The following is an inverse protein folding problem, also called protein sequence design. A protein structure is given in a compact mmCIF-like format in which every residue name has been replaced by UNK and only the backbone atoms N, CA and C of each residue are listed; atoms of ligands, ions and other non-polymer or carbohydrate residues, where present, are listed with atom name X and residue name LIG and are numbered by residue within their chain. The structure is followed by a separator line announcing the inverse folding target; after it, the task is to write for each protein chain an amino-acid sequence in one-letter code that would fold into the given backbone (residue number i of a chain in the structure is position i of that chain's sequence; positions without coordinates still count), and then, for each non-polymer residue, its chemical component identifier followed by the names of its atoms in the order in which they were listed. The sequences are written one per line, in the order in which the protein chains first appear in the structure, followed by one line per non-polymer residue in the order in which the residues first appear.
data_IF_870674675494
#
_entry.id   IF_870674675494
#
_cell.length_a   1.000
_cell.length_b   1.000
_cell.length_c   1.000
_cell.angle_alpha   90.00
_cell.angle_beta   90.00
_cell.angle_gamma   90.00
#
_symmetry.space_group_name_H-M   'P 1'
#
loop_
_entity.id
_entity.type
_entity.pdbx_description
1 polymer ?
#
# COMPACT_ATOMS: atom_id res chain seq x y z
N UNK A 1 30.52 17.44 -16.64
CA UNK A 1 30.42 18.19 -15.08
C UNK A 1 32.12 17.53 -14.39
N UNK A 2 32.14 16.53 -15.02
CA UNK A 2 33.92 15.51 -15.01
C UNK A 2 33.82 15.18 -13.72
N UNK A 3 32.65 14.75 -12.94
CA UNK A 3 31.99 13.79 -11.83
C UNK A 3 32.05 12.64 -11.96
N UNK A 4 33.51 12.01 -12.07
CA UNK A 4 33.07 10.38 -12.08
C UNK A 4 33.60 9.83 -10.34
N UNK A 5 33.92 10.43 -9.58
CA UNK A 5 34.01 9.50 -8.33
C UNK A 5 33.28 10.86 -7.22
N UNK A 6 33.50 9.87 -5.79
CA UNK A 6 31.89 10.57 -5.03
C UNK A 6 33.33 12.10 -4.26
N UNK A 7 34.69 11.51 -4.85
CA UNK A 7 35.30 12.45 -3.57
C UNK A 7 35.04 14.14 -4.87
N UNK A 8 35.15 13.90 -6.19
CA UNK A 8 34.90 15.21 -7.46
C UNK A 8 33.50 15.53 -6.81
N UNK A 9 32.23 15.11 -6.18
CA UNK A 9 30.93 15.11 -6.42
C UNK A 9 31.08 15.81 -4.83
N UNK A 10 31.80 15.58 -3.71
CA UNK A 10 32.07 16.22 -2.71
C UNK A 10 33.12 17.50 -2.82
N UNK A 11 33.96 17.49 -3.34
CA UNK A 11 34.75 18.83 -3.98
C UNK A 11 33.70 19.96 -4.71
N UNK A 12 32.56 19.23 -5.34
CA UNK A 12 31.45 20.43 -6.00
C UNK A 12 31.26 21.18 -5.23
N UNK A 13 30.82 22.64 -5.85
CA UNK A 13 30.16 23.39 -5.25
C UNK A 13 28.60 23.48 -5.04
N UNK A 14 27.70 23.36 -3.48
CA UNK A 14 26.78 22.94 -3.47
C UNK A 14 25.09 23.40 -3.80
N UNK A 15 25.72 24.87 -4.28
CA UNK A 15 25.09 26.06 -4.74
C UNK A 15 24.37 25.66 -6.73
N UNK A 16 25.32 25.35 -7.19
CA UNK A 16 25.84 25.20 -8.27
C UNK A 16 24.84 23.83 -8.87
N UNK A 17 25.37 22.90 -7.67
CA UNK A 17 24.46 21.50 -7.65
C UNK A 17 23.28 21.83 -7.66
N UNK A 18 23.17 22.43 -6.34
CA UNK A 18 21.27 22.71 -6.84
C UNK A 18 20.66 22.93 -7.59
N UNK A 19 21.18 24.36 -8.10
CA UNK A 19 20.58 25.09 -9.48
C UNK A 19 20.43 23.94 -10.66
N UNK A 20 21.58 23.30 -10.58
CA UNK A 20 21.61 22.26 -11.77
C UNK A 20 20.56 21.05 -11.41
N UNK A 21 20.20 20.28 -10.40
CA UNK A 21 19.87 19.10 -9.94
C UNK A 21 18.71 19.62 -8.67
N UNK A 22 18.76 19.51 -7.87
CA UNK A 22 18.29 20.12 -6.27
C UNK A 22 18.39 20.08 -5.26
N UNK A 23 18.02 20.62 -3.88
CA UNK A 23 18.66 20.80 -2.76
C UNK A 23 18.31 19.19 -2.37
N UNK A 24 18.60 18.30 -2.62
CA UNK A 24 18.95 17.12 -2.53
C UNK A 24 20.01 16.67 -2.87
N UNK A 25 20.79 16.99 -4.18
CA UNK A 25 21.87 17.04 -4.32
C UNK A 25 22.78 18.12 -3.67
N UNK A 26 22.61 19.18 -2.97
CA UNK A 26 23.09 20.11 -2.79
C UNK A 26 23.88 19.41 -0.71
N UNK A 27 22.39 18.82 -0.61
CA UNK A 27 22.36 18.07 0.82
C UNK A 27 23.61 16.95 1.06
N UNK A 28 23.52 16.24 -0.16
CA UNK A 28 24.34 14.73 -0.19
C UNK A 28 25.79 15.44 -0.11
N UNK A 29 25.83 16.75 -1.08
CA UNK A 29 27.41 17.13 -0.74
C UNK A 29 27.62 17.53 0.56
N UNK A 30 27.19 18.25 1.50
CA UNK A 30 27.06 18.72 2.62
C UNK A 30 27.41 17.57 3.40
N UNK A 31 26.62 16.38 2.90
CA UNK A 31 26.95 15.12 4.04
C UNK A 31 28.00 14.35 3.86
N UNK A 32 28.61 14.45 2.53
CA UNK A 32 29.96 13.66 1.85
C UNK A 32 31.18 14.73 2.70
N UNK A 33 30.71 16.27 3.20
CA UNK A 33 31.52 17.14 3.59
C UNK A 33 31.29 16.85 5.20
N UNK A 34 30.68 15.87 5.62
CA UNK A 34 30.53 15.59 6.99
C UNK A 34 29.21 16.59 7.49
N UNK A 35 29.05 17.40 6.94
CA UNK A 35 27.70 18.23 7.77
C UNK A 35 26.28 17.52 7.29
N UNK A 36 25.88 17.09 8.40
CA UNK A 36 24.26 16.37 8.68
C UNK A 36 23.59 16.92 8.61
N UNK A 37 23.04 17.02 7.55
CA UNK A 37 21.71 17.74 6.75
C UNK A 37 19.97 16.66 7.19
N UNK A 38 20.46 15.77 6.99
CA UNK A 38 18.82 14.93 7.84
C UNK A 38 19.59 14.85 9.17
N UNK A 39 18.74 15.14 10.16
CA UNK A 39 18.43 14.92 11.24
C UNK A 39 17.40 13.73 11.89
N UNK A 40 18.08 13.04 12.53
CA UNK A 40 17.48 12.02 13.47
C UNK A 40 15.85 12.10 14.04
N UNK A 41 15.22 12.25 13.52
CA UNK A 41 13.57 12.10 14.02
C UNK A 41 13.32 10.98 15.04
N UNK A 42 13.35 11.77 16.33
CA UNK A 42 12.78 10.97 17.41
C UNK A 42 11.12 10.77 17.87
N UNK A 43 10.80 11.30 16.90
CA UNK A 43 8.85 11.03 16.88
C UNK A 43 8.75 11.13 14.86
N UNK A 44 8.45 10.16 14.87
CA UNK A 44 8.01 10.03 13.22
C UNK A 44 6.45 11.15 13.48
N UNK A 45 5.90 11.71 12.11
CA UNK A 45 4.78 12.04 11.48
C UNK A 45 3.77 11.22 11.06
N UNK A 46 2.66 11.53 11.77
CA UNK A 46 1.46 10.45 11.55
C UNK A 46 1.28 10.19 9.83
N UNK A 47 1.33 9.11 9.57
CA UNK A 47 1.07 8.30 8.59
C UNK A 47 -0.03 9.50 7.43
N UNK A 48 0.92 10.20 6.60
CA UNK A 48 -0.05 10.23 5.23
C UNK A 48 -0.70 9.75 4.45
N UNK A 49 -1.05 8.45 4.33
CA UNK A 49 -1.23 7.69 3.57
C UNK A 49 -1.04 6.10 3.75
N UNK A 50 -2.02 5.35 3.66
CA UNK A 50 -1.72 3.61 3.80
C UNK A 50 -1.94 3.15 2.38
N UNK A 51 -0.67 2.34 1.68
CA UNK A 51 -0.71 1.62 0.42
C UNK A 51 -0.36 0.48 0.80
N UNK A 52 -1.51 -0.23 0.17
CA UNK A 52 -1.67 -1.84 0.50
C UNK A 52 -1.82 -1.98 -1.69
N UNK A 53 -0.66 -2.77 -1.80
CA UNK A 53 -0.23 -3.25 -3.32
C UNK A 53 0.01 -4.25 -3.67
N UNK A 54 -0.12 -4.85 -4.60
CA UNK A 54 1.05 -5.88 -5.27
C UNK A 54 1.08 -6.36 -6.51
N UNK A 55 2.17 -6.44 -7.19
CA UNK A 55 2.46 -7.15 -8.16
C UNK A 55 2.12 -8.56 -8.08
N UNK A 56 1.26 -9.04 -9.42
CA UNK A 56 1.06 -10.56 -9.73
C UNK A 56 2.10 -10.99 -9.99
N UNK A 57 2.08 -12.56 -9.43
CA UNK A 57 2.98 -13.74 -10.28
C UNK A 57 2.82 -13.72 -11.82
N UNK A 58 1.31 -14.33 -12.02
CA UNK A 58 0.96 -14.42 -13.52
C UNK A 58 0.06 -12.87 -13.88
N UNK A 59 0.20 -12.87 -14.94
CA UNK A 59 -0.39 -11.77 -15.95
C UNK A 59 -2.15 -12.21 -15.43
N UNK A 60 -3.12 -11.10 -14.87
CA UNK A 60 -4.49 -11.02 -14.30
C UNK A 60 -5.36 -10.52 -15.45
N UNK A 61 -6.26 -11.08 -15.86
CA UNK A 61 -6.77 -10.65 -17.30
C UNK A 61 -8.65 -10.70 -16.58
N UNK A 62 -9.17 -11.39 -15.76
CA UNK A 62 -10.20 -11.19 -15.19
C UNK A 62 -10.63 -10.49 -14.29
N UNK A 63 -12.15 -10.13 -14.59
CA UNK A 63 -12.28 -9.21 -13.42
C UNK A 63 -12.57 -9.53 -12.28
N UNK A 64 -13.19 -10.88 -12.15
CA UNK A 64 -13.36 -11.74 -10.66
C UNK A 64 -12.25 -11.82 -9.76
N UNK A 65 -10.80 -12.18 -10.56
CA UNK A 65 -9.49 -12.07 -9.68
C UNK A 65 -9.03 -11.16 -9.36
N UNK A 66 -9.50 -9.71 -10.16
CA UNK A 66 -9.01 -8.47 -9.76
C UNK A 66 -9.97 -8.15 -8.37
N UNK A 67 -11.13 -8.43 -8.42
CA UNK A 67 -11.90 -7.85 -7.17
C UNK A 67 -11.43 -8.87 -6.21
N UNK A 68 -10.67 -10.20 -6.45
CA UNK A 68 -10.46 -10.87 -5.17
C UNK A 68 -9.47 -9.96 -4.70
N UNK A 69 -8.27 -9.91 -5.62
CA UNK A 69 -6.95 -9.24 -5.17
C UNK A 69 -7.41 -7.71 -4.63
N UNK A 70 -8.52 -6.95 -5.08
CA UNK A 70 -8.17 -5.81 -4.58
C UNK A 70 -9.41 -5.62 -3.31
N UNK A 71 -10.45 -6.28 -2.93
CA UNK A 71 -11.05 -6.76 -1.71
C UNK A 71 -9.91 -7.47 -0.95
N UNK A 72 -8.40 -8.38 -0.96
CA UNK A 72 -8.10 -8.20 0.36
C UNK A 72 -6.74 -7.12 0.64
N UNK A 73 -6.81 -6.53 -0.34
CA UNK A 73 -5.78 -5.18 -0.13
C UNK A 73 -6.54 -4.13 0.18
N UNK A 74 -7.42 -4.17 0.35
CA UNK A 74 -8.57 -3.46 0.94
C UNK A 74 -8.41 -3.22 2.55
N UNK A 75 -8.92 -4.95 2.60
CA UNK A 75 -8.89 -5.54 4.05
C UNK A 75 -7.76 -5.14 5.01
N UNK A 76 -6.68 -5.16 4.17
CA UNK A 76 -5.00 -5.55 4.40
C UNK A 76 -4.98 -3.75 4.75
N UNK A 77 -5.64 -2.92 4.28
CA UNK A 77 -5.39 -1.21 4.43
C UNK A 77 -5.94 -1.01 5.64
N UNK A 78 -7.18 -1.93 5.45
CA UNK A 78 -8.13 -1.21 6.90
C UNK A 78 -7.59 -1.50 8.23
N UNK A 79 -7.35 -3.56 8.19
CA UNK A 79 -6.40 -3.56 9.16
C UNK A 79 -5.19 -2.56 9.75
N UNK A 80 -4.19 -2.42 8.94
CA UNK A 80 -3.04 -1.61 9.02
C UNK A 80 -3.41 0.52 9.80
N UNK A 81 -5.07 0.66 9.26
CA UNK A 81 -5.47 1.52 9.43
C UNK A 81 -5.97 1.46 11.21
N UNK A 82 -6.89 0.70 11.68
CA UNK A 82 -7.14 0.16 12.59
C UNK A 82 -6.01 0.23 13.54
N UNK A 83 -4.67 -0.70 13.23
CA UNK A 83 -3.54 -1.03 14.01
C UNK A 83 -3.20 0.31 14.46
N UNK A 84 -3.37 1.47 14.11
CA UNK A 84 -2.93 2.87 14.38
C UNK A 84 -3.64 3.49 14.74
N UNK A 85 -4.81 3.58 15.06
CA UNK A 85 -5.92 4.12 15.21
C UNK A 85 -6.41 5.06 14.68
N UNK A 86 -6.88 5.61 13.29
CA UNK A 86 -6.72 6.53 12.09
C UNK A 86 -7.96 6.12 11.62
N UNK A 87 -8.75 6.67 10.88
CA UNK A 87 -9.68 6.69 10.31
C UNK A 87 -9.43 7.73 8.50
N UNK A 88 -10.50 7.04 8.00
CA UNK A 88 -9.74 7.03 6.39
C UNK A 88 -10.80 8.09 5.58
N UNK A 89 -10.87 9.33 5.26
CA UNK A 89 -11.86 10.09 4.10
C UNK A 89 -12.27 9.32 3.10
N UNK A 90 -10.55 9.12 2.07
CA UNK A 90 -10.56 9.08 0.85
C UNK A 90 -9.97 7.84 0.73
N UNK A 91 -10.56 7.10 -0.64
CA UNK A 91 -9.57 6.38 -1.12
C UNK A 91 -9.55 5.86 -2.26
N UNK A 92 -7.94 5.87 -2.96
CA UNK A 92 -8.09 5.52 -4.15
C UNK A 92 -7.50 4.05 -4.89
N UNK A 93 -8.20 3.46 -5.77
CA UNK A 93 -8.12 2.36 -6.35
C UNK A 93 -7.45 2.50 -7.85
N UNK A 94 -6.70 1.78 -7.87
CA UNK A 94 -5.67 1.27 -9.25
C UNK A 94 -5.27 -0.12 -10.11
N UNK A 95 -5.47 -0.08 -10.98
CA UNK A 95 -4.94 -1.17 -11.70
C UNK A 95 -3.56 -0.48 -12.76
N UNK A 96 -2.54 -1.39 -12.88
CA UNK A 96 -1.28 -1.38 -13.52
C UNK A 96 -1.31 -2.06 -14.83
N UNK A 97 -0.75 -2.20 -16.00
CA UNK A 97 -0.63 -3.70 -16.64
C UNK A 97 1.49 -3.48 -16.29
N UNK A 98 2.11 -4.28 -17.34
CA UNK A 98 3.48 -4.34 -17.52
C UNK A 98 4.01 -2.98 -17.90
N UNK A 99 4.84 -2.11 -17.35
CA UNK A 99 5.67 -0.78 -18.01
C UNK A 99 6.88 -1.21 -18.53
N UNK A 100 7.14 -2.65 -18.18
CA UNK A 100 8.52 -3.45 -19.34
C UNK A 100 8.00 -3.85 -20.47
N UNK A 101 6.82 -3.84 -21.02
CA UNK A 101 6.34 -4.58 -22.42
C UNK A 101 6.34 -4.07 -23.37
N UNK A 102 7.52 -3.60 -24.76
CA UNK A 102 7.57 -3.23 -25.45
C UNK A 102 6.30 -3.47 -26.75
N UNK A 103 5.74 -4.28 -26.42
CA UNK A 103 5.07 -4.51 -27.63
C UNK A 103 3.46 -4.17 -27.34
N UNK A 104 2.84 -3.62 -25.88
CA UNK A 104 1.93 -3.13 -25.55
C UNK A 104 1.96 -2.20 -24.90
N UNK A 105 0.96 -1.31 -25.56
CA UNK A 105 0.78 0.46 -24.45
C UNK A 105 0.70 0.22 -23.16
N UNK A 106 1.81 0.76 -22.38
CA UNK A 106 0.95 1.09 -20.91
C UNK A 106 -0.06 1.68 -19.80
N UNK A 107 -1.15 0.82 -19.95
CA UNK A 107 -2.63 0.72 -19.42
C UNK A 107 -1.66 0.96 -17.53
N UNK A 108 -2.42 2.35 -16.87
CA UNK A 108 -2.17 2.83 -15.82
C UNK A 108 -3.76 3.62 -15.36
N UNK A 109 -4.58 3.19 -14.85
CA UNK A 109 -5.58 3.93 -13.67
C UNK A 109 -6.04 3.77 -13.08
N UNK A 110 -6.27 4.41 -12.05
CA UNK A 110 -6.76 5.18 -10.85
C UNK A 110 -8.19 5.97 -10.77
N UNK A 111 -8.69 6.12 -9.53
CA UNK A 111 -10.15 6.57 -9.28
C UNK A 111 -9.87 6.56 -7.79
N UNK A 112 -10.44 8.04 -7.67
CA UNK A 112 -10.72 8.77 -6.39
C UNK A 112 -12.23 8.16 -5.66
N UNK A 113 -12.45 7.71 -4.78
CA UNK A 113 -13.49 8.00 -3.99
C UNK A 113 -13.24 8.40 -2.83
N UNK A 114 -14.28 9.83 -2.28
CA UNK A 114 -14.49 10.19 -0.74
C UNK A 114 -15.89 9.13 0.03
N UNK A 115 -15.57 8.85 1.22
CA UNK A 115 -16.40 8.53 1.95
C UNK A 115 -17.63 9.96 2.60
N UNK A 116 -18.67 9.45 2.70
CA UNK A 116 -19.43 10.33 3.36
C UNK A 116 -19.12 11.28 4.80
N UNK A 117 -18.71 10.40 5.51
CA UNK A 117 -17.90 10.49 6.48
C UNK A 117 -16.67 9.28 6.98
N UNK A 118 -15.81 9.86 7.35
CA UNK A 118 -13.97 8.87 7.62
C UNK A 118 -14.40 7.38 8.02
N UNK A 119 -14.07 6.53 7.80
CA UNK A 119 -14.17 5.20 8.28
C UNK A 119 -13.27 4.90 8.04
N UNK A 120 -13.30 3.60 9.24
CA UNK A 120 -12.22 2.46 9.26
C UNK A 120 -12.81 0.93 9.10
N UNK A 121 -14.02 0.72 8.63
CA UNK A 121 -14.86 -0.43 8.50
C UNK A 121 -14.22 -1.14 6.97
N UNK A 122 -14.20 -2.16 7.13
CA UNK A 122 -13.20 -3.35 5.62
C UNK A 122 -14.35 -3.49 4.74
N UNK A 123 -15.48 -3.59 5.21
CA UNK A 123 -16.57 -3.44 4.59
C UNK A 123 -16.97 -2.75 3.32
N UNK A 124 -17.38 -1.56 3.67
CA UNK A 124 -16.84 -0.15 3.40
C UNK A 124 -15.83 -0.21 1.87
N UNK A 125 -14.61 -0.39 2.90
CA UNK A 125 -13.29 -0.54 1.88
C UNK A 125 -13.53 -1.14 0.61
N UNK A 126 -13.54 -2.39 1.45
CA UNK A 126 -14.53 -3.23 0.13
C UNK A 126 -15.19 -2.70 -0.80
N UNK A 127 -16.56 -2.45 -0.61
CA UNK A 127 -17.46 -2.10 -1.58
C UNK A 127 -17.00 -0.94 -2.58
N UNK A 128 -16.67 -0.19 -1.93
CA UNK A 128 -15.92 1.28 -2.83
C UNK A 128 -14.83 0.51 -3.62
N UNK A 129 -13.84 -0.35 -3.10
CA UNK A 129 -13.11 -1.18 -4.09
C UNK A 129 -13.31 -1.56 -4.77
N UNK A 130 -14.43 -2.40 -4.98
CA UNK A 130 -14.83 -3.72 -6.11
C UNK A 130 -15.53 -2.18 -6.71
N UNK A 131 -16.72 -1.47 -6.39
CA UNK A 131 -17.15 -0.46 -7.36
C UNK A 131 -16.41 -0.02 -8.31
N UNK A 132 -14.90 0.73 -7.79
CA UNK A 132 -14.26 1.66 -7.72
C UNK A 132 -13.52 0.77 -9.12
N UNK A 133 -13.29 -0.57 -9.19
CA UNK A 133 -12.14 -1.20 -9.73
C UNK A 133 -13.74 -1.87 -11.12
N UNK A 134 -14.73 -2.07 -11.06
CA UNK A 134 -15.64 -1.96 -12.32
C UNK A 134 -15.01 -0.84 -13.61
N UNK A 135 -14.89 0.41 -12.86
CA UNK A 135 -15.12 1.83 -13.49
C UNK A 135 -13.34 1.68 -14.32
N UNK A 136 -12.50 1.39 -13.59
CA UNK A 136 -11.09 1.39 -13.86
C UNK A 136 -10.42 -0.05 -14.60
N UNK A 137 -11.65 -0.96 -14.85
CA UNK A 137 -11.19 -2.11 -15.43
C UNK A 137 -11.64 -2.13 -17.22
N UNK A 138 -10.90 -2.93 -18.13
CA UNK A 138 -10.77 -2.82 -19.24
C UNK A 138 -10.37 -4.11 -19.46
N UNK A 139 -11.04 -4.88 -20.46
CA UNK A 139 -11.08 -5.96 -21.03
C UNK A 139 -10.12 -6.33 -22.38
N UNK A 140 -8.92 -7.26 -21.96
CA UNK A 140 -8.50 -7.32 -23.02
C UNK A 140 -6.81 -6.55 -22.47
N UNK A 141 -6.80 -6.21 -21.19
CA UNK A 141 -5.37 -5.67 -20.34
C UNK A 141 -5.09 -6.64 -19.80
N UNK A 142 -3.43 -7.04 -19.86
CA UNK A 142 -2.99 -8.08 -18.86
C UNK A 142 -2.28 -7.55 -17.75
N UNK A 143 -2.98 -7.03 -16.86
CA UNK A 143 -2.70 -6.72 -15.49
C UNK A 143 -1.58 -7.18 -15.00
N UNK A 144 -0.48 -6.31 -14.05
CA UNK A 144 0.77 -6.57 -13.41
C UNK A 144 0.45 -6.29 -11.77
N UNK A 145 -0.22 -5.33 -11.71
CA UNK A 145 -0.65 -4.74 -10.13
C UNK A 145 -1.61 -4.28 -9.88
N UNK A 146 -2.58 -4.08 -8.85
CA UNK A 146 -3.53 -3.47 -8.72
C UNK A 146 -3.30 -2.96 -6.98
N UNK A 147 -4.18 -2.31 -6.15
CA UNK A 147 -4.10 -1.72 -4.98
C UNK A 147 -4.96 -0.87 -4.56
N UNK A 148 -4.94 -0.48 -3.30
CA UNK A 148 -5.73 0.46 -2.81
C UNK A 148 -4.42 1.95 -1.81
N UNK A 149 -4.98 2.64 -1.92
CA UNK A 149 -4.20 4.14 -1.11
C UNK A 149 -5.55 4.71 -0.01
N UNK A 150 -5.54 4.44 1.35
CA UNK A 150 -5.87 5.04 2.07
C UNK A 150 -5.69 6.80 2.44
N UNK A 151 -6.42 7.68 2.42
CA UNK A 151 -5.55 8.92 2.27
C UNK A 151 -6.80 9.67 3.09
N UNK A 152 -6.64 10.65 3.42
CA UNK A 152 -7.35 11.71 4.23
C UNK A 152 -7.24 11.05 5.68
N UNK A 153 -6.45 11.00 5.94
CA UNK A 153 -6.39 10.18 7.37
C UNK A 153 -6.40 10.53 8.65
N UNK A 154 -7.24 10.32 9.35
CA UNK A 154 -7.08 11.30 10.82
C UNK A 154 -7.35 10.46 11.86
N UNK A 155 -6.60 10.82 12.72
CA UNK A 155 -6.83 9.82 14.59
C UNK A 155 -8.47 10.35 14.73
N UNK A 156 -8.75 8.66 15.22
CA UNK A 156 -10.14 8.37 15.90
C UNK A 156 -10.07 9.27 16.58
N UNK A 157 -9.41 9.27 18.35
CA UNK A 157 -9.62 9.99 18.94
C UNK A 157 -9.99 11.42 19.17
N UNK A 158 -9.68 11.85 18.40
CA UNK A 158 -10.02 13.37 17.81
C UNK A 158 -11.09 13.83 16.61
N UNK A 159 -11.75 12.76 16.31
CA UNK A 159 -12.98 13.17 15.14
C UNK A 159 -14.20 13.66 16.06
N UNK A 160 -14.20 14.92 15.10
CA UNK A 160 -15.70 15.17 15.13
C UNK A 160 -16.66 15.08 14.69
N UNK A 161 -17.77 14.14 14.96
CA UNK A 161 -19.05 13.79 14.22
C UNK A 161 -19.59 15.19 14.08
N UNK A 162 -20.46 14.80 12.59
CA UNK A 162 -21.30 16.20 11.94
C UNK A 162 -22.76 15.72 12.88
N UNK A 163 -23.69 16.47 13.13
CA UNK A 163 -24.80 16.88 13.73
C UNK A 163 -26.02 15.74 13.07
N UNK A 164 -25.51 15.20 11.90
CA UNK A 164 -26.53 14.54 11.26
C UNK A 164 -25.69 13.15 11.23
N UNK A 165 -24.60 12.60 12.05
CA UNK A 165 -24.23 11.24 12.48
C UNK A 165 -25.07 10.82 13.03
N UNK A 166 -25.41 9.02 12.36
CA UNK A 166 -25.79 8.06 12.68
C UNK A 166 -25.00 7.30 13.50
N UNK A 167 -24.94 7.59 15.04
CA UNK A 167 -23.98 7.01 15.80
C UNK A 167 -23.94 5.55 16.07
N UNK A 168 -25.74 4.96 15.95
CA UNK A 168 -25.72 3.46 15.73
C UNK A 168 -25.41 2.52 14.78
N UNK A 169 -25.19 2.93 13.80
CA UNK A 169 -24.40 2.49 12.11
C UNK A 169 -23.29 2.71 12.71
N UNK A 170 -22.47 3.75 13.29
CA UNK A 170 -20.81 3.93 14.03
C UNK A 170 -20.96 2.50 14.95
N UNK A 171 -21.27 2.45 15.80
CA UNK A 171 -21.13 1.34 16.93
C UNK A 171 -21.41 -0.23 16.41
N UNK A 172 -22.46 -0.08 15.55
CA UNK A 172 -22.55 -1.82 14.61
C UNK A 172 -21.21 -2.16 13.95
N UNK A 173 -20.75 -0.82 13.01
CA UNK A 173 -19.44 -1.28 12.51
C UNK A 173 -18.07 -1.44 13.16
N UNK A 174 -18.31 -0.89 13.92
CA UNK A 174 -17.44 -1.18 15.24
C UNK A 174 -17.53 -2.69 16.31
N UNK A 175 -18.75 -2.73 16.31
CA UNK A 175 -18.55 -3.67 17.02
C UNK A 175 -18.33 -5.20 16.08
N UNK A 176 -19.09 -4.91 15.07
CA UNK A 176 -18.43 -5.70 13.85
C UNK A 176 -16.86 -6.31 13.19
N UNK A 177 -16.31 -4.76 13.62
CA UNK A 177 -14.96 -4.91 13.38
C UNK A 177 -14.00 -5.39 14.25
N UNK A 178 -14.20 -5.23 15.56
CA UNK A 178 -14.31 -5.94 16.97
C UNK A 178 -14.78 -7.46 16.83
N UNK A 179 -15.18 -7.96 16.24
CA UNK A 179 -15.77 -9.43 16.09
C UNK A 179 -15.14 -9.75 14.95
N UNK A 180 -14.66 -9.25 14.11
CA UNK A 180 -13.61 -9.74 12.73
C UNK A 180 -12.20 -10.11 13.11
N UNK A 181 -11.56 -9.12 13.65
CA UNK A 181 -10.29 -8.62 14.46
C UNK A 181 -10.02 -9.88 15.39
N UNK A 182 -10.76 -10.14 16.32
CA UNK A 182 -10.76 -11.14 17.53
C UNK A 182 -10.87 -12.80 16.76
N UNK A 183 -12.00 -12.54 15.61
CA UNK A 183 -11.54 -14.20 14.90
C UNK A 183 -10.03 -14.31 14.10
N UNK A 184 -9.72 -13.36 13.48
CA UNK A 184 -8.04 -12.97 12.44
C UNK A 184 -7.12 -13.67 13.78
N UNK A 185 -7.48 -13.22 15.28
CA UNK A 185 -6.27 -12.93 15.83
C UNK A 185 -6.61 -14.99 16.47
N UNK A 186 -7.29 -15.08 16.78
CA UNK A 186 -7.38 -16.36 17.18
C UNK A 186 -7.25 -17.49 16.03
N UNK A 187 -8.13 -16.90 15.03
CA UNK A 187 -7.69 -18.07 13.74
C UNK A 187 -6.86 -18.11 12.80
N UNK A 188 -6.44 -16.66 12.62
CA UNK A 188 -5.65 -16.53 11.27
C UNK A 188 -6.76 -16.05 10.30
N UNK A 189 -6.22 -14.66 9.80
CA UNK A 189 -6.53 -13.62 8.72
C UNK A 189 -6.78 -14.78 7.26
N UNK A 190 -7.06 -15.91 7.09
CA UNK A 190 -7.52 -16.12 5.84
C UNK A 190 -8.22 -17.51 6.06
N UNK A 191 -8.90 -17.72 7.17
CA UNK A 191 -10.56 -18.04 7.55
C UNK A 191 -11.67 -17.28 7.47
N UNK A 192 -11.77 -16.45 8.00
CA UNK A 192 -12.97 -15.35 7.48
C UNK A 192 -12.75 -14.18 6.67
N UNK A 193 -13.43 -13.61 5.69
CA UNK A 193 -13.18 -12.11 5.11
C UNK A 193 -14.33 -11.60 4.66
N UNK A 194 -14.40 -10.44 4.24
CA UNK A 194 -15.13 -9.77 3.47
C UNK A 194 -14.88 -9.48 2.09
N UNK A 195 -16.56 -9.89 1.53
CA UNK A 195 -16.53 -9.50 -0.17
C UNK A 195 -15.24 -10.80 -0.44
N UNK A 196 -15.11 -11.26 -2.04
CA UNK A 196 -14.62 -11.86 -2.38
C UNK A 196 -13.30 -12.04 -2.31
N UNK A 197 -12.83 -12.77 -1.09
CA UNK A 197 -11.62 -13.40 -0.73
C UNK A 197 -10.85 -14.39 0.14
N UNK A 198 -9.57 -14.75 -0.13
CA UNK A 198 -9.01 -16.14 0.46
C UNK A 198 -9.98 -17.60 -0.44
N UNK A 199 -10.27 -17.15 -1.97
CA UNK A 199 -10.82 -18.37 -2.37
C UNK A 199 -9.54 -18.81 -2.77
N UNK A 200 -9.79 -20.67 -2.79
CA UNK A 200 -9.02 -21.57 -3.26
C UNK A 200 -8.91 -21.42 -4.75
N UNK A 201 -8.02 -21.61 -5.06
CA UNK A 201 -7.03 -21.88 -6.85
C UNK A 201 -6.53 -20.73 -7.13
N UNK A 202 -6.39 -19.95 -6.68
CA UNK A 202 -5.96 -18.13 -7.24
C UNK A 202 -4.81 -18.39 -8.00
N UNK A 203 -5.12 -18.12 -9.28
CA UNK A 203 -3.90 -17.83 -10.20
C UNK A 203 -3.23 -16.79 -10.66
N UNK A 204 -3.29 -15.60 -9.18
CA UNK A 204 -2.32 -14.53 -9.37
C UNK A 204 -1.54 -14.01 -8.19
N UNK A 205 -1.44 -15.14 -7.36
CA UNK A 205 -0.71 -15.11 -5.95
C UNK A 205 0.83 -14.17 -6.72
N UNK A 206 1.07 -13.72 -5.83
CA UNK A 206 2.37 -13.18 -5.82
C UNK A 206 3.74 -14.14 -5.70
N UNK A 207 4.46 -13.74 -7.39
CA UNK A 207 5.92 -14.93 -7.16
C UNK A 207 7.04 -14.33 -6.00
N UNK A 208 7.37 -15.26 -5.57
CA UNK A 208 8.44 -15.24 -4.72
C UNK A 208 9.19 -16.12 -5.15
N UNK A 209 10.10 -16.37 -6.51
CA UNK A 209 10.90 -17.43 -6.92
C UNK A 209 12.38 -16.49 -7.15
N UNK A 210 12.04 -15.10 -6.84
CA UNK A 210 13.33 -14.81 -6.88
C UNK A 210 13.94 -14.40 -4.80
N UNK A 211 13.20 -14.85 -3.43
CA UNK A 211 13.57 -14.89 -2.39
C UNK A 211 14.67 -15.51 -2.23
N UNK A 212 15.34 -14.46 -1.39
CA UNK A 212 16.59 -14.76 -0.63
C UNK A 212 15.66 -16.21 0.28
N UNK A 213 17.14 -17.04 0.10
CA UNK A 213 16.62 -18.44 1.64
C UNK A 213 16.68 -17.37 2.53
N UNK A 214 15.65 -18.06 3.86
CA UNK A 214 15.45 -17.28 5.26
C UNK A 214 16.27 -17.83 6.04
N UNK A 215 17.43 -18.00 6.76
CA UNK A 215 17.65 -18.98 7.46
C UNK A 215 17.01 -18.71 8.96
N UNK A 216 16.51 -18.39 9.28
CA UNK A 216 15.67 -17.67 10.22
C UNK A 216 14.35 -19.08 10.26
N UNK A 217 13.91 -19.94 8.79
CA UNK A 217 12.58 -20.85 9.15
C UNK A 217 13.26 -22.00 9.00
N UNK A 218 12.13 -22.92 9.95
CA UNK A 218 12.97 -24.55 9.85
C UNK A 218 13.21 -25.46 8.25
N UNK A 219 12.24 -24.54 7.43
CA UNK A 219 12.53 -25.23 6.49
C UNK A 219 13.57 -24.92 5.94
N UNK A 220 14.58 -23.84 5.96
CA UNK A 220 15.27 -23.04 5.09
C UNK A 220 16.72 -23.10 6.13
N UNK A 221 16.90 -23.77 7.08
CA UNK A 221 17.93 -23.67 7.75
C UNK A 221 19.31 -24.01 7.15
N UNK A 222 20.00 -23.20 7.00
CA UNK A 222 21.36 -23.99 6.21
C UNK A 222 22.21 -25.41 7.08
N UNK A 223 21.93 -26.36 5.99
CA UNK A 223 22.51 -28.04 6.56
C UNK A 223 23.63 -27.88 6.63
N UNK A 224 24.79 -27.75 7.85
CA UNK A 224 26.21 -28.21 7.53
C UNK A 224 26.10 -30.04 6.83
N UNK A 225 26.62 -29.86 5.79
CA UNK A 225 26.80 -31.44 5.07
C UNK A 225 28.31 -31.51 5.32
N UNK A 226 28.44 -32.79 6.13
CA UNK A 226 30.11 -33.44 6.74
C UNK A 226 30.56 -34.00 5.65
#
# INVERSE_FOLDING_TARGET
MGINTVLDLACAEPREMQKRFSIVMARTIYELQGISCIEIEHTPPSKKQIVTSRSFGGRVTELTDLKEAISMYAQDACKRLRDEDLLCGCMIAFVQSNPFDPNVPFYNKSITGSFSGPTDCAVDFVKAATRMLNDIYKEGIKYKKCGVVLTCLEPKSGHTYDLLTDFETIEKKEQLMRALENVHTKFGKKKIGVGPCYIPGRTWSMSRDKLSKNPFTWDELLIISK
#
